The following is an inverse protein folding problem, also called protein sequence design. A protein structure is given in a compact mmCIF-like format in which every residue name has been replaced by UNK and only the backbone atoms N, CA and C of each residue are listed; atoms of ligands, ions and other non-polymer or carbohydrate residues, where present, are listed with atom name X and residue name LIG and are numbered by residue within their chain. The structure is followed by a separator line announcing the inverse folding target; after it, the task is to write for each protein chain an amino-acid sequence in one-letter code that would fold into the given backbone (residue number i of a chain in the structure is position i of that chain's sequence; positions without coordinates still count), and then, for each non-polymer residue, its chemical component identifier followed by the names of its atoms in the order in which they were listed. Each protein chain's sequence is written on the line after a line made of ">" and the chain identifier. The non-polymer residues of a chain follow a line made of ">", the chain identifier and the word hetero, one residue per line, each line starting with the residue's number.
data_IF_103479316906
#
_entry.id   IF_103479316906
#
_cell.length_a   1.000
_cell.length_b   1.000
_cell.length_c   1.000
_cell.angle_alpha   90.00
_cell.angle_beta   90.00
_cell.angle_gamma   90.00
#
_symmetry.space_group_name_H-M   'P 1'
#
loop_
_entity.id
_entity.type
_entity.pdbx_description
1 polymer ?
#
# COMPACT_ATOMS: atom_id res chain seq x y z
N UNK A 1 -54.82 32.29 13.07
CA UNK A 1 -53.90 31.12 12.80
C UNK A 1 -55.10 30.18 12.31
N UNK A 2 -54.83 29.82 10.81
CA UNK A 2 -56.16 28.53 10.11
C UNK A 2 -55.49 27.46 10.51
N UNK A 3 -56.13 26.59 10.61
CA UNK A 3 -56.12 25.24 10.91
C UNK A 3 -54.91 24.93 9.07
N UNK A 4 -55.28 25.52 8.16
CA UNK A 4 -54.69 25.35 6.77
C UNK A 4 -53.25 25.81 7.29
N UNK A 5 -53.38 26.87 7.39
CA UNK A 5 -51.51 27.76 8.12
C UNK A 5 -50.77 26.95 8.82
N UNK A 6 -51.00 25.91 10.09
CA UNK A 6 -50.71 24.70 10.74
C UNK A 6 -50.34 23.78 9.78
N UNK A 7 -51.14 23.57 8.88
CA UNK A 7 -50.96 21.99 8.15
C UNK A 7 -49.77 22.33 7.00
N UNK A 8 -49.76 23.72 6.25
CA UNK A 8 -48.74 24.13 5.62
C UNK A 8 -47.25 24.27 5.74
N UNK A 9 -47.55 24.80 7.63
CA UNK A 9 -46.07 24.94 8.05
C UNK A 9 -45.38 23.55 8.72
N UNK A 10 -46.31 22.16 8.95
CA UNK A 10 -45.76 21.02 9.15
C UNK A 10 -45.35 20.47 8.21
N UNK A 11 -45.82 20.29 7.05
CA UNK A 11 -45.61 19.39 5.91
C UNK A 11 -44.48 20.30 5.42
N UNK A 12 -43.69 21.46 5.58
CA UNK A 12 -43.08 22.28 5.19
C UNK A 12 -41.45 22.14 6.02
N UNK A 13 -41.96 21.67 7.11
CA UNK A 13 -40.68 21.16 8.23
C UNK A 13 -40.39 19.78 7.96
N UNK A 14 -41.52 18.82 7.69
CA UNK A 14 -41.23 17.32 7.36
C UNK A 14 -40.18 17.56 5.84
N UNK A 15 -40.85 18.01 4.86
CA UNK A 15 -39.99 18.35 3.41
C UNK A 15 -38.59 19.09 4.21
N UNK A 16 -38.13 19.80 4.73
CA UNK A 16 -37.27 20.72 5.28
C UNK A 16 -36.14 19.12 5.68
N UNK A 17 -36.69 18.47 6.78
CA UNK A 17 -36.25 17.49 7.38
C UNK A 17 -35.42 16.46 6.50
N UNK A 18 -36.43 16.07 5.62
CA UNK A 18 -35.96 14.92 4.70
C UNK A 18 -34.53 15.62 3.93
N UNK A 19 -34.86 16.58 3.64
CA UNK A 19 -33.30 17.02 2.59
C UNK A 19 -32.29 17.20 3.53
N UNK A 20 -32.60 17.83 4.48
CA UNK A 20 -30.82 17.69 5.65
C UNK A 20 -30.79 16.54 6.41
N UNK A 21 -31.45 15.43 6.28
CA UNK A 21 -30.90 13.97 6.78
C UNK A 21 -30.44 13.32 5.61
N UNK A 22 -30.93 13.82 4.55
CA UNK A 22 -30.30 12.96 2.91
C UNK A 22 -29.14 13.89 2.50
N UNK A 23 -29.09 15.34 2.63
CA UNK A 23 -27.52 16.08 2.54
C UNK A 23 -26.66 15.66 3.38
N UNK A 24 -26.66 15.17 5.14
CA UNK A 24 -25.80 14.66 6.08
C UNK A 24 -25.45 13.17 5.90
N UNK A 25 -26.22 12.10 5.39
CA UNK A 25 -25.92 11.12 4.80
C UNK A 25 -24.75 11.43 3.64
N UNK A 26 -24.84 11.92 2.78
CA UNK A 26 -24.54 11.85 1.55
C UNK A 26 -22.91 12.66 2.04
N UNK A 27 -23.27 13.80 2.57
CA UNK A 27 -21.36 14.33 3.22
C UNK A 27 -20.80 13.15 3.86
N UNK A 28 -21.48 12.50 4.46
CA UNK A 28 -20.29 11.46 5.39
C UNK A 28 -20.13 10.32 4.78
N UNK A 29 -20.39 10.01 3.83
CA UNK A 29 -20.24 8.86 2.75
C UNK A 29 -19.28 9.37 1.85
N UNK A 30 -19.28 10.59 1.33
CA UNK A 30 -18.06 11.60 1.11
C UNK A 30 -17.01 11.81 1.65
N UNK A 31 -16.79 12.00 2.67
CA UNK A 31 -15.59 12.14 3.46
C UNK A 31 -15.12 11.10 3.83
N UNK A 32 -15.76 9.94 4.33
CA UNK A 32 -15.35 8.74 3.94
C UNK A 32 -14.56 8.54 3.13
N UNK A 33 -14.66 8.21 1.65
CA UNK A 33 -14.28 7.84 1.11
C UNK A 33 -13.10 8.68 0.44
N UNK A 34 -12.86 10.17 1.14
CA UNK A 34 -12.09 11.36 0.56
C UNK A 34 -10.87 10.68 1.82
N UNK A 35 -11.25 10.57 2.78
CA UNK A 35 -10.05 9.78 4.13
C UNK A 35 -9.28 8.50 3.44
N UNK A 36 -10.22 7.57 3.18
CA UNK A 36 -9.77 6.39 2.93
C UNK A 36 -8.92 6.85 1.62
N UNK A 37 -9.39 7.39 0.85
CA UNK A 37 -8.26 7.83 -0.45
C UNK A 37 -7.01 8.12 -0.27
N UNK A 38 -6.86 9.39 1.06
CA UNK A 38 -5.92 10.23 1.52
C UNK A 38 -5.04 9.25 2.13
N UNK A 39 -5.76 8.58 2.81
CA UNK A 39 -4.69 6.78 3.85
C UNK A 39 -4.21 6.24 2.93
N UNK A 40 -4.43 6.01 1.62
CA UNK A 40 -4.26 5.16 0.41
C UNK A 40 -2.93 5.60 0.33
N UNK A 41 -2.98 6.50 -0.47
CA UNK A 41 -1.90 8.00 -0.98
C UNK A 41 -0.99 7.80 0.09
N UNK A 42 -1.01 8.33 1.31
CA UNK A 42 0.16 8.10 2.37
C UNK A 42 0.72 7.01 2.61
N UNK A 43 -0.14 5.73 2.99
CA UNK A 43 0.43 4.98 2.65
C UNK A 43 1.10 4.01 1.39
N UNK A 44 0.80 4.44 0.51
CA UNK A 44 1.94 4.41 -1.29
C UNK A 44 2.77 4.99 -0.83
N UNK A 45 2.83 5.95 -0.51
CA UNK A 45 4.16 6.92 -0.54
C UNK A 45 5.30 6.58 0.65
N UNK A 46 4.51 5.75 1.69
CA UNK A 46 5.38 5.86 2.73
C UNK A 46 6.19 4.49 2.29
N UNK A 47 5.08 2.72 1.61
CA UNK A 47 4.99 1.94 1.07
C UNK A 47 6.41 2.41 0.05
N UNK A 48 6.12 2.76 -0.94
CA UNK A 48 7.11 3.25 -2.09
C UNK A 48 8.97 3.52 -1.74
N UNK A 49 8.23 4.55 -0.55
CA UNK A 49 10.23 4.86 0.25
C UNK A 49 10.24 4.03 0.79
N UNK A 50 9.92 3.22 1.80
CA UNK A 50 10.01 1.87 2.25
C UNK A 50 11.19 1.18 1.84
N UNK A 51 10.22 0.22 0.80
CA UNK A 51 10.75 -0.50 -0.40
C UNK A 51 11.87 -0.10 -1.23
N UNK A 52 12.22 1.01 -1.54
CA UNK A 52 12.77 1.56 -2.59
C UNK A 52 14.31 1.45 -1.54
N UNK A 53 14.53 2.15 -0.16
CA UNK A 53 15.42 2.46 0.40
C UNK A 53 16.18 0.74 1.05
N UNK A 54 14.85 -0.21 1.07
CA UNK A 54 15.36 -1.38 1.05
C UNK A 54 16.33 -2.02 0.06
N UNK A 55 15.52 -1.94 -0.87
CA UNK A 55 16.03 -2.89 -2.65
C UNK A 55 16.92 -1.71 -3.23
N UNK A 56 17.33 -0.69 -2.94
CA UNK A 56 18.96 0.27 -3.38
C UNK A 56 19.46 0.00 -2.90
N UNK A 57 19.50 -0.55 -1.25
CA UNK A 57 21.07 -0.48 -0.45
C UNK A 57 20.63 -2.08 0.21
N UNK A 58 20.32 -3.15 -0.45
CA UNK A 58 20.07 -4.58 -0.43
C UNK A 58 21.61 -5.01 -0.83
N UNK A 59 22.24 -5.84 0.50
CA UNK A 59 23.54 -6.50 0.45
C UNK A 59 23.53 -7.26 -0.81
N UNK A 60 23.22 -8.57 -0.58
CA UNK A 60 23.02 -9.81 -1.95
C UNK A 60 21.27 -9.79 -2.15
N UNK A 61 21.77 -9.97 -4.18
CA UNK A 61 19.86 -10.34 -4.73
C UNK A 61 20.63 -11.91 -5.17
N UNK A 62 19.41 -12.89 -4.55
CA UNK A 62 19.87 -14.24 -5.22
C UNK A 62 17.94 -13.94 -6.05
N UNK A 63 18.49 -14.97 -7.50
CA UNK A 63 17.58 -15.06 -8.23
C UNK A 63 17.19 -13.96 -9.39
N UNK A 64 16.60 -14.28 -10.32
CA UNK A 64 16.11 -13.15 -11.14
C UNK A 64 15.06 -13.04 -11.47
N UNK A 65 13.80 -12.38 -12.16
CA UNK A 65 12.84 -12.30 -12.61
C UNK A 65 11.89 -12.14 -11.66
N UNK A 66 10.67 -12.70 -11.38
CA UNK A 66 9.91 -12.99 -9.81
C UNK A 66 10.13 -13.73 -8.75
N UNK A 67 11.37 -14.48 -8.80
CA UNK A 67 11.68 -15.62 -7.69
C UNK A 67 12.93 -15.04 -6.97
N UNK A 68 12.70 -13.69 -6.31
CA UNK A 68 13.85 -12.86 -5.91
C UNK A 68 13.71 -13.10 -4.31
N UNK A 69 14.80 -13.59 -3.79
CA UNK A 69 15.74 -13.48 -2.41
C UNK A 69 16.79 -12.64 -2.10
N UNK A 70 16.07 -11.05 -1.44
CA UNK A 70 16.53 -10.58 -0.83
C UNK A 70 18.13 -10.21 0.55
N UNK A 71 18.98 -10.45 0.69
CA UNK A 71 19.67 -10.09 2.03
C UNK A 71 19.97 -8.43 2.20
N UNK A 72 20.00 -7.97 3.49
CA UNK A 72 20.21 -6.87 4.03
C UNK A 72 21.78 -6.86 3.80
N UNK A 73 22.26 -5.77 3.76
CA UNK A 73 23.25 -5.45 4.15
C UNK A 73 24.07 -5.72 6.14
N UNK A 74 24.32 -6.94 6.55
CA UNK A 74 24.69 -7.19 7.58
C UNK A 74 24.00 -8.29 8.13
N UNK A 75 22.98 -9.03 6.97
CA UNK A 75 22.61 -10.07 7.31
C UNK A 75 21.35 -10.17 8.30
N UNK A 76 21.07 -8.91 9.04
CA UNK A 76 19.77 -8.73 9.90
C UNK A 76 18.81 -8.86 9.36
N UNK A 77 18.13 -8.71 7.95
CA UNK A 77 16.58 -9.04 7.27
C UNK A 77 16.85 -9.66 6.05
N UNK A 78 16.52 -10.77 5.68
CA UNK A 78 16.46 -11.68 4.79
C UNK A 78 15.34 -12.27 3.98
N UNK A 79 14.94 -12.27 3.17
CA UNK A 79 13.82 -12.87 2.71
C UNK A 79 13.56 -12.42 1.55
N UNK A 80 12.48 -12.62 0.52
CA UNK A 80 11.19 -12.41 -0.21
C UNK A 80 10.32 -11.41 0.43
N UNK A 81 9.87 -10.40 -0.34
CA UNK A 81 8.62 -9.58 0.02
C UNK A 81 7.42 -10.37 -0.87
N UNK A 82 6.46 -10.26 0.92
CA UNK A 82 4.84 -10.77 0.39
C UNK A 82 4.42 -10.01 0.78
N UNK A 83 3.17 -10.52 0.73
CA UNK A 83 1.65 -9.67 1.79
C UNK A 83 1.02 -10.87 2.59
N UNK A 84 0.95 -10.09 4.08
CA UNK A 84 -0.06 -11.52 4.62
C UNK A 84 -1.43 -11.28 4.20
N UNK A 85 -2.40 -11.96 4.81
CA UNK A 85 -3.34 -11.92 4.98
C UNK A 85 -4.34 -10.59 5.52
N UNK A 86 -3.26 -9.92 6.02
CA UNK A 86 -3.81 -8.78 6.41
C UNK A 86 -3.76 -7.84 5.23
N UNK A 87 -2.66 -7.46 4.47
CA UNK A 87 -3.01 -6.92 3.55
C UNK A 87 -1.25 -6.24 3.92
N UNK A 88 -0.23 -6.62 4.64
CA UNK A 88 0.84 -5.83 5.16
C UNK A 88 1.85 -6.28 4.18
N UNK A 89 2.75 -5.39 3.98
CA UNK A 89 3.97 -6.03 3.36
C UNK A 89 5.10 -6.79 4.17
N UNK A 90 5.64 -7.99 4.05
CA UNK A 90 6.79 -8.33 4.82
C UNK A 90 8.10 -8.37 4.34
N UNK A 91 9.50 -8.37 4.80
CA UNK A 91 10.25 -8.73 4.43
C UNK A 91 10.86 -10.17 5.02
N UNK A 92 10.70 -11.31 4.15
CA UNK A 92 11.18 -12.29 5.12
C UNK A 92 9.45 -12.49 6.30
N UNK A 93 9.95 -12.88 7.37
CA UNK A 93 9.27 -12.59 8.77
C UNK A 93 8.92 -11.75 9.35
N UNK A 94 9.50 -10.24 8.56
CA UNK A 94 9.60 -9.08 9.68
C UNK A 94 8.38 -8.00 8.40
N UNK A 95 7.63 -7.49 9.67
CA UNK A 95 7.08 -6.28 8.72
C UNK A 95 7.67 -5.51 8.24
N UNK A 96 7.49 -5.40 7.17
CA UNK A 96 8.08 -3.73 6.44
C UNK A 96 7.62 -2.62 7.39
N UNK A 97 6.82 -2.46 7.29
CA UNK A 97 6.24 -1.14 8.25
C UNK A 97 5.33 -1.53 9.48
N UNK A 98 5.27 -0.73 10.64
CA UNK A 98 4.43 -0.45 11.98
C UNK A 98 3.03 -0.91 11.49
N UNK A 99 1.95 -1.89 12.20
CA UNK A 99 0.70 -2.23 12.28
C UNK A 99 -0.17 -1.16 12.08
N UNK A 100 0.54 0.57 12.82
CA UNK A 100 -0.40 1.91 13.35
C UNK A 100 -0.08 2.67 11.77
N UNK A 101 0.74 2.10 10.63
CA UNK A 101 0.52 2.85 9.63
C UNK A 101 -0.18 2.46 8.00
N UNK A 102 -0.81 1.57 8.73
CA UNK A 102 -1.87 0.83 8.03
C UNK A 102 -3.27 1.01 8.45
N UNK A 103 -3.42 2.21 7.93
CA UNK A 103 -5.45 2.80 8.10
C UNK A 103 -5.98 1.50 8.38
N UNK A 104 -7.45 1.72 9.17
CA UNK A 104 -8.52 0.20 9.28
C UNK A 104 -9.34 0.66 7.59
N UNK A 105 -9.17 -0.28 7.07
CA UNK A 105 -9.95 -0.86 6.19
C UNK A 105 -8.84 -0.77 4.72
N UNK A 106 -7.86 -0.66 4.94
CA UNK A 106 -6.69 -0.05 4.06
C UNK A 106 -5.88 -1.50 3.75
N UNK A 107 -5.70 -1.93 2.48
CA UNK A 107 -4.91 -3.37 2.26
C UNK A 107 -3.72 -3.07 1.15
N UNK A 108 -2.48 -3.79 1.17
CA UNK A 108 -1.76 -3.79 0.01
C UNK A 108 -2.44 -5.22 -0.78
N UNK A 109 -2.52 -5.46 -1.97
CA UNK A 109 -2.89 -6.52 -2.64
C UNK A 109 -1.68 -6.41 -4.38
N UNK A 110 -1.84 -7.57 -4.65
CA UNK A 110 -0.64 -7.59 -6.32
C UNK A 110 0.21 -7.49 -5.72
N UNK A 111 1.17 -7.20 -4.89
CA UNK A 111 2.65 -7.00 -5.11
C UNK A 111 3.15 -8.02 -6.00
N UNK A 112 3.85 -7.00 -7.03
CA UNK A 112 4.75 -7.93 -7.67
C UNK A 112 5.87 -7.21 -7.95
N UNK A 113 7.02 -8.29 -7.70
CA UNK A 113 8.38 -7.21 -7.98
C UNK A 113 9.24 -9.04 -8.42
N UNK A 114 10.33 -7.68 -9.41
CA UNK A 114 11.09 -8.42 -10.23
C UNK A 114 12.10 -7.66 -10.75
N UNK A 115 13.45 -8.81 -10.81
CA UNK A 115 14.81 -8.06 -10.88
C UNK A 115 15.32 -8.57 -12.18
N UNK A 116 15.74 -7.20 -12.75
CA UNK A 116 16.32 -8.19 -13.73
C UNK A 116 18.51 -7.52 -13.61
N UNK A 117 18.83 -8.79 -13.18
CA UNK A 117 20.38 -9.13 -13.11
C UNK A 117 20.81 -8.50 -14.07
N UNK A 118 21.09 -8.15 -15.38
CA UNK A 118 21.41 -7.93 -16.76
C UNK A 118 21.19 -6.16 -16.30
N UNK A 119 20.19 -5.44 -15.90
CA UNK A 119 19.96 -3.77 -15.39
C UNK A 119 20.34 -3.52 -14.56
N UNK A 120 20.70 -4.34 -13.59
CA UNK A 120 20.61 -4.42 -11.79
C UNK A 120 19.31 -3.22 -11.78
N UNK A 121 17.89 -3.69 -11.98
CA UNK A 121 16.69 -2.93 -11.72
C UNK A 121 16.00 -3.96 -11.23
N UNK A 122 15.21 -3.37 -9.90
CA UNK A 122 14.29 -3.82 -9.67
C UNK A 122 12.50 -2.77 -10.31
N UNK A 123 11.82 -3.62 -11.11
CA UNK A 123 10.73 -3.30 -10.76
C UNK A 123 9.57 -3.97 -9.86
N UNK A 124 8.70 -3.27 -9.36
CA UNK A 124 7.88 -2.96 -8.40
C UNK A 124 6.22 -2.66 -8.63
N UNK A 125 5.55 -3.21 -8.23
CA UNK A 125 4.03 -2.98 -8.93
C UNK A 125 3.32 -3.39 -7.53
N UNK A 126 2.39 -2.79 -7.06
CA UNK A 126 1.09 -3.13 -5.99
C UNK A 126 0.14 -2.02 -6.04
N UNK A 127 -1.42 -2.43 -5.37
CA UNK A 127 -2.17 -2.13 -5.21
C UNK A 127 -2.76 -1.96 -3.99
N UNK A 128 -3.17 -0.57 -3.70
CA UNK A 128 -4.05 -0.48 -2.22
C UNK A 128 -5.72 -0.14 -2.27
N UNK A 129 -6.03 -1.48 -1.71
CA UNK A 129 -7.35 -1.42 -1.05
C UNK A 129 -8.13 -1.40 -0.60
N UNK A 130 -9.53 -0.81 -0.35
CA UNK A 130 -10.26 -0.65 0.32
C UNK A 130 -11.03 -1.91 0.67
N UNK A 131 -11.51 -2.31 2.21
CA UNK A 131 -11.78 -3.50 2.47
C UNK A 131 -12.67 -4.71 1.67
N UNK A 132 -13.33 -3.40 0.75
CA UNK A 132 -14.30 -4.30 -1.03
C UNK A 132 -13.45 -4.09 -1.72
N UNK A 133 -12.14 -4.67 -1.79
CA UNK A 133 -11.07 -4.55 -2.97
C UNK A 133 -11.68 -3.94 -4.06
N UNK A 134 -12.16 -2.44 -3.46
CA UNK A 134 -11.58 -1.41 -4.68
C UNK A 134 -10.40 -0.78 -4.58
N UNK A 135 -9.46 -0.53 -5.65
CA UNK A 135 -8.55 0.15 -5.91
C UNK A 135 -8.20 1.27 -5.57
N UNK A 136 -7.81 1.96 -4.43
CA UNK A 136 -7.79 3.21 -4.17
C UNK A 136 -6.86 3.62 -4.59
N UNK A 137 -4.97 3.31 -4.34
CA UNK A 137 -4.24 3.63 -5.50
C UNK A 137 -3.35 2.45 -5.93
N UNK A 138 -2.68 2.63 -7.05
CA UNK A 138 -1.19 1.90 -7.60
C UNK A 138 -0.09 2.41 -7.72
N UNK A 139 0.72 1.74 -7.47
CA UNK A 139 2.16 2.36 -7.38
C UNK A 139 2.97 1.31 -8.47
N UNK A 140 3.47 1.74 -9.67
CA UNK A 140 4.81 1.17 -9.89
C UNK A 140 6.10 1.96 -10.25
N UNK A 141 6.71 1.53 -10.25
CA UNK A 141 7.83 2.08 -10.13
C UNK A 141 9.70 1.14 -10.41
N UNK A 142 10.52 1.52 -10.62
CA UNK A 142 11.70 1.22 -10.96
C UNK A 142 12.54 1.50 -9.92
N UNK A 143 13.73 0.72 -9.51
CA UNK A 143 14.52 1.35 -8.18
C UNK A 143 16.28 0.47 -8.97
N UNK A 144 16.93 1.18 -8.97
CA UNK A 144 18.01 1.05 -9.17
C UNK A 144 19.29 0.14 -8.11
N UNK A 145 19.72 -0.81 -7.97
CA UNK A 145 20.48 -1.14 -7.00
C UNK A 145 21.53 -0.46 -6.79
N UNK A 146 22.12 0.00 -5.88
CA UNK A 146 23.37 0.73 -5.51
C UNK A 146 24.79 0.15 -5.00
N UNK A 147 24.64 -1.12 -4.36
CA UNK A 147 25.76 -1.78 -3.65
C UNK A 147 26.11 -2.64 -4.46
N UNK A 148 27.54 -2.80 -4.67
CA UNK A 148 27.92 -3.75 -6.21
C UNK A 148 28.77 -5.16 -5.27
N UNK A 149 28.59 -5.13 -3.63
CA UNK A 149 28.51 -6.44 -3.68
C UNK A 149 27.82 -7.51 -4.27
N UNK A 150 28.51 -7.98 -5.08
CA UNK A 150 27.96 -9.27 -6.06
C UNK A 150 28.87 -10.66 -4.97
N UNK A 151 28.01 -10.85 -4.41
CA UNK A 151 28.71 -12.26 -3.80
C UNK A 151 29.51 -12.89 -4.69
N UNK A 152 30.98 -12.69 -5.41
CA UNK A 152 31.94 -13.76 -5.72
C UNK A 152 31.56 -15.00 -5.07
N UNK A 153 30.94 -16.30 -4.97
CA UNK A 153 31.21 -17.36 -4.89
C UNK A 153 32.46 -17.51 -5.15
N UNK A 154 33.52 -16.95 -4.95
CA UNK A 154 35.23 -17.65 -5.25
C UNK A 154 34.94 -19.11 -5.28
N UNK A 155 34.40 -19.69 -6.03
CA UNK A 155 34.41 -21.44 -6.27
C UNK A 155 36.24 -21.67 -6.14
N UNK A 156 36.74 -21.89 -4.80
CA UNK A 156 38.48 -21.73 -4.69
C UNK A 156 38.74 -23.26 -5.51
N UNK A 157 38.91 -23.57 -6.90
CA UNK A 157 39.68 -24.16 -7.44
C UNK A 157 40.95 -24.49 -6.66
N UNK A 158 40.89 -25.37 -5.69
CA UNK A 158 42.16 -26.28 -5.25
C UNK A 158 43.01 -26.93 -6.04
N UNK A 159 43.82 -26.76 -6.74
CA UNK A 159 44.80 -27.72 -6.83
C UNK A 159 45.31 -28.88 -6.38
#
# INVERSE_FOLDING_TARGET
>A
MTLVEMLCAVVGVILISGLLTTGIQLSVRTFRRCMAFSQAQTLSSTLTTAITDKLRYCGTVTGDGKSIFIQDVGNVESGAFTVDDQGQVLLGTKKLLGKKTYAQGVRVRGLDLSYSSAERMFTVSFDITDGGDTVLAHSDFRVKRINQNNGSADSGEAS
#
